data_IF_043421331494
#
_entry.id   IF_043421331494
#
_cell.length_a   1.000
_cell.length_b   1.000
_cell.length_c   1.000
_cell.angle_alpha   90.00
_cell.angle_beta   90.00
_cell.angle_gamma   90.00
#
_symmetry.space_group_name_H-M   'P 1'
#
loop_
_entity.id
_entity.type
_entity.pdbx_description
1 polymer ?
#
# COMPACT_ATOMS: atom_id res chain seq x y z
N UNK A 1 11.14 -1.75 19.10
CA UNK A 1 10.55 -0.14 19.47
C UNK A 1 9.97 0.19 18.47
N UNK A 2 8.64 0.32 19.00
CA UNK A 2 7.47 0.46 18.10
C UNK A 2 7.26 2.03 17.66
N UNK A 3 7.04 2.47 16.42
CA UNK A 3 6.63 3.76 15.53
C UNK A 3 6.16 3.32 15.23
N UNK A 4 5.22 4.90 15.61
CA UNK A 4 4.18 5.48 15.53
C UNK A 4 3.67 6.87 13.95
N UNK A 5 2.72 6.11 13.47
CA UNK A 5 2.60 7.14 12.40
C UNK A 5 0.89 8.10 12.94
N UNK A 6 1.49 9.20 12.78
CA UNK A 6 0.24 10.60 13.60
C UNK A 6 -0.18 11.24 12.65
N UNK A 7 -1.54 10.91 13.05
CA UNK A 7 -2.40 12.11 11.80
C UNK A 7 -2.94 13.27 12.83
N UNK A 8 -3.01 14.75 12.01
CA UNK A 8 -3.05 15.77 12.76
C UNK A 8 -4.85 16.36 13.17
N UNK A 9 -4.41 16.80 14.71
CA UNK A 9 -5.10 17.91 15.13
C UNK A 9 -4.64 18.73 16.78
N UNK A 10 -4.08 19.68 17.06
CA UNK A 10 -4.32 20.94 17.92
C UNK A 10 -4.02 20.40 19.63
N UNK A 11 -2.79 21.52 19.67
CA UNK A 11 -2.67 22.10 21.34
C UNK A 11 -1.70 20.87 22.24
N UNK A 12 -1.15 21.76 22.95
CA UNK A 12 -0.03 22.19 24.27
C UNK A 12 0.55 21.08 24.61
N UNK A 13 1.57 20.81 24.86
CA UNK A 13 2.72 21.39 26.80
C UNK A 13 2.75 19.97 27.72
N UNK A 14 3.98 19.50 27.85
CA UNK A 14 5.07 18.74 28.69
C UNK A 14 4.79 17.57 29.48
N UNK A 15 5.39 17.05 29.87
CA UNK A 15 6.80 16.77 30.04
C UNK A 15 7.06 15.08 30.70
N UNK A 16 8.06 14.32 30.00
CA UNK A 16 8.94 13.42 31.19
C UNK A 16 8.59 12.33 31.05
N UNK A 17 9.40 10.82 30.82
CA UNK A 17 10.86 10.17 31.27
C UNK A 17 10.85 9.00 31.52
N UNK A 18 12.15 8.29 30.86
CA UNK A 18 12.96 7.22 31.64
C UNK A 18 12.41 5.82 31.07
N UNK A 19 12.96 5.27 30.27
CA UNK A 19 13.95 4.43 29.38
C UNK A 19 13.83 2.91 30.80
N UNK A 20 14.41 2.13 30.46
CA UNK A 20 14.03 0.84 29.98
C UNK A 20 14.34 -0.46 30.14
N UNK A 21 14.33 -2.11 29.54
CA UNK A 21 14.77 -2.85 29.67
C UNK A 21 14.57 -4.66 28.56
N UNK A 22 15.56 -4.49 27.74
CA UNK A 22 16.32 -5.87 27.19
C UNK A 22 15.38 -7.20 26.90
N UNK A 23 15.82 -7.66 25.77
CA UNK A 23 16.22 -8.99 25.65
C UNK A 23 14.96 -10.30 25.09
N UNK A 24 14.62 -11.03 24.56
CA UNK A 24 14.60 -11.92 23.88
C UNK A 24 14.51 -12.41 22.85
N UNK A 25 15.39 -13.47 21.66
CA UNK A 25 15.19 -14.15 20.74
C UNK A 25 13.98 -14.54 20.61
N UNK A 26 13.08 -15.33 19.65
CA UNK A 26 13.33 -15.82 18.65
C UNK A 26 12.25 -16.12 17.12
N UNK A 27 13.03 -17.25 16.31
CA UNK A 27 12.71 -17.26 15.08
C UNK A 27 11.05 -17.69 13.99
N UNK A 28 10.70 -17.16 13.26
CA UNK A 28 9.95 -17.70 12.43
C UNK A 28 9.25 -16.58 11.10
N UNK A 29 9.90 -16.42 10.02
CA UNK A 29 9.46 -15.56 9.28
C UNK A 29 8.20 -15.38 8.69
N UNK A 30 7.21 -15.32 8.58
CA UNK A 30 5.63 -15.20 8.37
C UNK A 30 5.19 -13.79 7.51
N UNK A 31 5.51 -13.47 6.75
CA UNK A 31 5.02 -12.01 6.41
C UNK A 31 3.36 -12.32 6.51
N UNK A 32 2.82 -11.62 7.81
CA UNK A 32 1.68 -11.45 7.97
C UNK A 32 1.13 -9.82 7.79
N UNK A 33 0.85 -9.30 7.40
CA UNK A 33 0.56 -7.74 7.64
C UNK A 33 -1.05 -7.75 7.91
N UNK A 34 -0.16 -7.31 9.46
CA UNK A 34 -1.44 -6.96 10.27
C UNK A 34 -2.17 -5.42 10.33
N UNK A 35 -2.85 -4.89 9.77
CA UNK A 35 -3.90 -3.61 10.03
C UNK A 35 -4.00 -3.79 11.32
N UNK A 36 -3.23 -2.82 12.17
CA UNK A 36 -3.85 -2.93 13.75
C UNK A 36 -5.08 -1.25 13.69
N UNK A 37 -6.13 -2.04 14.29
CA UNK A 37 -7.45 -1.13 14.82
C UNK A 37 -6.47 -1.06 16.43
N UNK A 38 -7.06 0.43 16.24
CA UNK A 38 -7.10 0.86 17.85
C UNK A 38 -6.25 2.02 18.94
N UNK A 39 -6.67 3.15 19.08
CA UNK A 39 -6.78 3.70 20.02
C UNK A 39 -7.85 4.31 20.64
N UNK A 40 -7.68 5.21 22.11
CA UNK A 40 -9.05 4.87 22.31
C UNK A 40 -10.18 5.64 22.63
N UNK A 41 -10.94 5.64 22.45
CA UNK A 41 -12.35 6.58 23.23
C UNK A 41 -13.32 5.07 24.31
N UNK A 42 -12.89 5.68 25.60
CA UNK A 42 -14.20 5.29 26.41
C UNK A 42 -15.01 4.04 26.39
N UNK A 43 -15.35 3.21 27.30
CA UNK A 43 -16.04 1.85 27.46
C UNK A 43 -17.30 2.40 27.41
N UNK A 44 -17.77 1.31 26.58
CA UNK A 44 -19.16 0.44 26.54
C UNK A 44 -18.87 -0.75 25.89
N UNK A 45 -19.05 -2.02 27.14
CA UNK A 45 -19.13 -3.14 27.00
C UNK A 45 -18.89 -4.68 26.38
N UNK A 46 -17.83 -4.85 26.50
CA UNK A 46 -17.93 -6.00 26.23
C UNK A 46 -18.92 -7.22 26.76
N UNK A 47 -19.05 -7.97 25.33
CA UNK A 47 -19.49 -9.53 26.15
C UNK A 47 -18.76 -10.81 25.37
N UNK A 48 -18.11 -11.34 26.10
CA UNK A 48 -17.05 -12.21 26.04
C UNK A 48 -17.53 -12.88 24.64
N UNK A 49 -16.94 -13.79 23.93
CA UNK A 49 -16.88 -15.44 23.80
C UNK A 49 -15.88 -15.45 24.12
N UNK A 50 -15.49 -16.67 24.40
CA UNK A 50 -14.20 -17.85 24.93
C UNK A 50 -13.98 -18.93 23.60
N UNK A 51 -13.00 -19.05 23.55
CA UNK A 51 -12.36 -19.93 23.14
C UNK A 51 -13.29 -21.80 22.84
N UNK A 52 -13.81 -22.00 21.86
CA UNK A 52 -13.93 -23.52 21.80
C UNK A 52 -13.90 -24.26 20.34
N UNK A 53 -13.43 -25.00 20.34
CA UNK A 53 -13.64 -26.18 19.45
C UNK A 53 -13.85 -26.42 17.78
N UNK A 54 -12.97 -27.39 17.53
CA UNK A 54 -12.72 -27.54 15.66
C UNK A 54 -13.82 -27.85 15.71
N UNK A 55 -14.85 -27.83 14.54
CA UNK A 55 -15.55 -28.68 13.62
C UNK A 55 -14.89 -28.48 11.89
N UNK A 56 -14.56 -29.52 10.79
CA UNK A 56 -14.56 -29.49 10.07
C UNK A 56 -15.97 -30.41 9.54
N UNK A 57 -16.37 -30.06 8.11
CA UNK A 57 -16.67 -29.13 7.03
C UNK A 57 -17.79 -28.66 6.59
N UNK A 58 -17.89 -27.43 6.68
CA UNK A 58 -19.31 -26.88 5.63
C UNK A 58 -18.89 -27.19 4.40
N UNK A 59 -19.62 -27.48 3.39
CA UNK A 59 -18.81 -27.83 2.24
C UNK A 59 -19.15 -25.80 1.25
N UNK A 60 -18.99 -25.21 0.71
CA UNK A 60 -18.60 -24.06 0.32
C UNK A 60 -20.06 -23.77 -0.23
N UNK A 61 -20.32 -22.78 -0.40
CA UNK A 61 -22.01 -21.73 -0.80
C UNK A 61 -21.75 -21.68 -2.11
N UNK A 62 -20.83 -22.53 -3.26
CA UNK A 62 -20.92 -21.61 -4.27
C UNK A 62 -22.36 -21.25 -4.71
N UNK A 63 -22.70 -20.42 -4.79
CA UNK A 63 -24.28 -20.54 -5.52
C UNK A 63 -24.18 -20.63 -6.82
N UNK A 64 -24.69 -21.92 -7.27
CA UNK A 64 -24.44 -22.50 -9.08
C UNK A 64 -25.55 -22.15 -9.81
N UNK A 65 -25.63 -20.44 -9.76
CA UNK A 65 -26.55 -19.80 -10.72
C UNK A 65 -26.05 -18.50 -11.32
N UNK A 66 -25.01 -18.41 -11.60
CA UNK A 66 -24.26 -17.32 -12.26
C UNK A 66 -24.24 -17.80 -13.37
N UNK A 67 -24.63 -17.34 -14.85
CA UNK A 67 -24.25 -17.90 -15.86
C UNK A 67 -22.47 -17.94 -16.10
N UNK A 68 -22.02 -19.23 -16.94
CA UNK A 68 -20.73 -19.91 -16.64
C UNK A 68 -20.50 -19.25 -18.34
N UNK A 69 -20.01 -17.44 -17.67
CA UNK A 69 -19.27 -17.23 -18.44
C UNK A 69 -18.10 -17.52 -17.80
N UNK A 70 -16.74 -18.28 -18.31
CA UNK A 70 -15.69 -18.21 -17.62
C UNK A 70 -14.82 -17.27 -17.45
N UNK A 71 -14.84 -17.03 -15.97
CA UNK A 71 -14.41 -15.64 -15.30
C UNK A 71 -13.11 -15.80 -15.62
N UNK A 72 -12.13 -16.74 -16.26
CA UNK A 72 -11.12 -17.05 -16.32
C UNK A 72 -10.96 -15.84 -17.97
N UNK A 73 -11.75 -16.49 -18.58
CA UNK A 73 -11.80 -15.95 -20.06
C UNK A 73 -11.65 -14.09 -20.05
N UNK A 74 -12.33 -13.49 -18.97
CA UNK A 74 -12.07 -12.01 -18.74
C UNK A 74 -11.62 -10.98 -17.00
N UNK A 75 -10.06 -10.92 -17.41
CA UNK A 75 -9.60 -10.21 -15.70
C UNK A 75 -10.29 -9.26 -15.87
N UNK A 76 -11.14 -8.36 -16.22
CA UNK A 76 -11.87 -7.11 -15.70
C UNK A 76 -12.86 -7.77 -14.88
N UNK A 77 -13.44 -9.00 -15.21
CA UNK A 77 -14.48 -9.27 -14.40
C UNK A 77 -14.25 -10.02 -12.71
N UNK A 78 -13.14 -10.63 -13.37
CA UNK A 78 -12.51 -10.99 -11.79
C UNK A 78 -11.95 -9.75 -10.79
N UNK A 79 -11.33 -8.59 -11.52
CA UNK A 79 -10.66 -7.40 -10.54
C UNK A 79 -12.14 -6.78 -10.39
N UNK A 80 -13.25 -6.90 -11.04
CA UNK A 80 -14.79 -6.25 -10.33
C UNK A 80 -15.10 -7.12 -9.83
N UNK A 81 -14.88 -8.19 -9.78
CA UNK A 81 -15.65 -9.16 -8.64
C UNK A 81 -14.52 -9.19 -7.57
N UNK A 82 -13.67 -9.41 -7.47
CA UNK A 82 -12.68 -8.91 -6.51
C UNK A 82 -13.14 -7.74 -5.73
N UNK A 83 -13.26 -6.25 -6.10
CA UNK A 83 -13.52 -5.00 -5.45
C UNK A 83 -15.18 -5.21 -4.67
N UNK A 84 -16.12 -5.62 -5.56
CA UNK A 84 -17.27 -6.01 -5.19
C UNK A 84 -17.70 -7.01 -4.08
N UNK A 85 -16.53 -7.32 -3.48
CA UNK A 85 -16.44 -8.56 -2.50
C UNK A 85 -16.45 -8.29 -1.09
N UNK A 86 -17.00 -8.42 -0.25
CA UNK A 86 -16.94 -7.75 1.18
C UNK A 86 -15.07 -7.53 1.65
N UNK A 87 -14.54 -6.43 2.09
CA UNK A 87 -12.91 -6.36 2.12
C UNK A 87 -12.67 -7.48 3.02
N UNK A 88 -13.00 -8.35 4.01
CA UNK A 88 -12.87 -9.44 4.96
C UNK A 88 -12.59 -10.46 4.02
N UNK A 89 -13.20 -10.15 2.90
CA UNK A 89 -13.21 -11.87 2.06
C UNK A 89 -11.86 -11.68 1.06
N UNK A 90 -11.05 -10.23 0.61
CA UNK A 90 -10.64 -10.00 -0.65
C UNK A 90 -8.67 -10.52 -0.39
N UNK A 91 -8.73 -10.61 0.93
CA UNK A 91 -7.05 -11.50 1.26
C UNK A 91 -7.27 -12.72 0.44
N UNK A 92 -8.05 -13.56 0.72
CA UNK A 92 -8.64 -15.07 0.09
C UNK A 92 -8.85 -15.13 -0.95
N UNK A 93 -9.08 -14.13 -2.03
CA UNK A 93 -9.35 -13.71 -3.46
C UNK A 93 -7.98 -13.93 -4.26
N UNK A 94 -6.95 -12.82 -3.84
CA UNK A 94 -5.87 -12.22 -3.97
C UNK A 94 -4.96 -12.70 -4.49
N UNK A 95 -4.56 -13.71 -4.22
CA UNK A 95 -3.45 -14.79 -5.21
C UNK A 95 -4.63 -15.15 -6.12
N UNK A 96 -5.98 -15.50 -6.05
CA UNK A 96 -6.25 -15.95 -7.31
C UNK A 96 -6.60 -15.41 -8.14
N UNK A 97 -7.54 -14.11 -8.37
CA UNK A 97 -7.11 -13.00 -9.09
C UNK A 97 -6.00 -12.45 -9.49
N UNK A 98 -4.92 -12.21 -8.57
CA UNK A 98 -3.65 -12.20 -9.69
C UNK A 98 -2.83 -12.83 -10.63
N UNK A 99 -3.26 -13.81 -10.17
CA UNK A 99 -3.08 -14.61 -11.60
C UNK A 99 -3.63 -14.27 -13.48
N UNK A 100 -4.26 -13.60 -13.46
CA UNK A 100 -5.08 -12.96 -14.09
C UNK A 100 -4.83 -11.73 -14.49
N UNK A 101 -3.75 -10.75 -13.78
CA UNK A 101 -3.45 -10.00 -13.79
C UNK A 101 -2.26 -9.75 -14.77
N UNK A 102 -2.14 -10.06 -16.06
CA UNK A 102 -0.93 -10.18 -16.73
C UNK A 102 -0.90 -8.74 -18.27
N UNK A 103 -1.44 -7.95 -17.87
CA UNK A 103 -0.90 -6.61 -18.83
C UNK A 103 -1.37 -5.47 -18.12
N UNK A 104 -0.70 -4.13 -19.13
CA UNK A 104 -1.12 -3.21 -18.31
C UNK A 104 -1.87 -2.94 -18.13
N UNK A 105 -2.67 -3.05 -19.31
CA UNK A 105 -4.50 -2.39 -19.09
C UNK A 105 -4.62 -3.46 -17.99
N UNK A 106 -4.69 -3.93 -17.57
CA UNK A 106 -5.89 -5.15 -16.50
C UNK A 106 -5.02 -3.88 -14.96
N UNK A 107 -3.84 -3.73 -15.13
CA UNK A 107 -3.47 -2.72 -13.36
C UNK A 107 -3.93 -1.47 -13.74
N UNK A 108 -4.20 -0.66 -14.88
CA UNK A 108 -4.74 0.52 -14.82
C UNK A 108 -6.18 0.07 -14.79
N UNK A 109 -6.89 -0.80 -14.92
CA UNK A 109 -8.19 -1.21 -14.65
C UNK A 109 -8.25 -1.22 -13.04
N UNK A 110 -7.65 -1.69 -12.37
CA UNK A 110 -7.20 -1.89 -11.41
C UNK A 110 -6.96 -0.56 -10.39
N UNK A 111 -6.33 0.58 -11.00
CA UNK A 111 -6.00 1.59 -10.98
C UNK A 111 -7.13 2.91 -10.62
N UNK A 112 -7.81 1.99 -11.98
CA UNK A 112 -9.26 2.95 -11.80
C UNK A 112 -10.64 2.51 -10.57
N UNK A 113 -10.54 1.11 -10.34
CA UNK A 113 -11.39 0.54 -9.48
C UNK A 113 -10.99 1.35 -7.86
N UNK A 114 -9.75 1.87 -7.59
CA UNK A 114 -8.70 2.14 -6.29
C UNK A 114 -9.58 3.49 -5.96
N UNK A 115 -10.10 3.98 -6.67
CA UNK A 115 -10.87 5.81 -6.42
C UNK A 115 -12.41 5.25 -6.84
N UNK A 116 -13.07 4.25 -6.71
CA UNK A 116 -14.22 4.17 -7.21
C UNK A 116 -14.72 4.08 -5.81
N UNK A 117 -16.02 5.64 -6.08
CA UNK A 117 -17.18 5.69 -4.89
C UNK A 117 -17.91 4.57 -4.85
N UNK A 118 -18.03 4.03 -4.02
CA UNK A 118 -18.95 2.64 -3.60
C UNK A 118 -18.82 1.42 -3.10
N UNK A 119 -17.42 1.29 -3.51
CA UNK A 119 -16.45 0.44 -3.54
C UNK A 119 -15.75 0.64 -1.71
N UNK A 120 -15.65 -0.07 -0.60
CA UNK A 120 -15.41 0.10 0.83
C UNK A 120 -14.09 -0.52 0.09
N UNK A 121 -13.31 0.65 0.86
CA UNK A 121 -11.57 0.25 1.46
C UNK A 121 -11.12 -0.35 -0.39
N UNK A 122 -11.23 0.48 -0.82
CA UNK A 122 -10.99 0.72 -2.80
C UNK A 122 -9.56 0.57 -2.80
N UNK A 123 -9.21 1.90 -2.31
CA UNK A 123 -7.71 2.31 -2.13
C UNK A 123 -6.45 0.70 -1.79
N UNK A 124 -7.07 0.41 -0.54
CA UNK A 124 -6.32 -0.52 0.41
C UNK A 124 -6.44 -1.87 -0.62
N UNK A 125 -7.71 -2.07 -0.54
CA UNK A 125 -8.02 -3.41 -1.64
C UNK A 125 -6.98 -3.38 -3.01
N UNK A 126 -6.76 -2.19 -3.56
CA UNK A 126 -6.10 -1.97 -4.58
C UNK A 126 -4.50 -2.55 -4.43
N UNK A 127 -3.65 -1.73 -3.42
CA UNK A 127 -2.34 -2.07 -2.81
C UNK A 127 -2.13 -3.31 -2.73
N UNK A 128 -3.04 -3.77 -2.06
CA UNK A 128 -2.91 -5.45 -1.89
C UNK A 128 -3.27 -6.22 -2.61
N UNK A 129 -4.19 -6.00 -3.58
CA UNK A 129 -3.82 -7.13 -5.02
C UNK A 129 -2.95 -6.92 -5.85
N UNK A 130 -2.17 -5.19 -6.15
CA UNK A 130 -1.36 -5.07 -7.31
C UNK A 130 0.19 -5.57 -6.61
N UNK A 131 0.11 -5.93 -4.78
CA UNK A 131 1.36 -6.44 -4.76
C UNK A 131 1.99 -7.58 -4.84
N UNK A 132 1.04 -8.50 -5.33
CA UNK A 132 1.15 -9.77 -5.85
C UNK A 132 1.84 -9.19 -7.84
N UNK A 133 1.77 -8.10 -8.10
CA UNK A 133 1.60 -7.47 -9.92
C UNK A 133 2.66 -7.47 -9.92
N UNK A 134 4.24 -7.28 -9.05
CA UNK A 134 5.16 -6.56 -8.76
C UNK A 134 5.92 -6.27 -10.26
N UNK A 135 6.14 -7.45 -10.98
CA UNK A 135 6.87 -7.56 -12.51
C UNK A 135 5.96 -6.60 -13.25
N UNK A 136 4.78 -6.77 -13.34
CA UNK A 136 4.10 -5.95 -14.27
C UNK A 136 4.05 -3.79 -13.42
N UNK A 137 3.51 -3.88 -12.65
CA UNK A 137 3.97 -2.35 -12.05
C UNK A 137 5.26 -1.80 -12.61
N UNK A 138 6.21 -2.93 -12.36
CA UNK A 138 7.91 -2.04 -12.59
C UNK A 138 7.97 -1.88 -14.11
N UNK A 139 7.20 -2.65 -15.26
CA UNK A 139 6.68 -2.42 -16.62
C UNK A 139 5.84 -1.43 -16.92
N UNK A 140 5.38 -1.01 -15.87
CA UNK A 140 4.23 -0.28 -16.11
C UNK A 140 4.57 1.43 -15.72
N UNK A 141 5.54 1.74 -14.39
CA UNK A 141 6.41 2.97 -13.75
C UNK A 141 7.49 3.19 -14.82
N UNK A 142 7.72 2.03 -15.56
CA UNK A 142 8.99 2.52 -16.65
C UNK A 142 9.06 2.96 -18.20
N UNK A 143 7.48 2.40 -18.17
CA UNK A 143 6.51 2.80 -19.47
C UNK A 143 6.51 4.50 -19.48
N UNK A 144 6.21 4.77 -20.79
CA UNK A 144 5.49 6.17 -20.64
C UNK A 144 4.36 6.02 -20.79
N UNK A 145 3.90 4.83 -20.90
CA UNK A 145 2.07 4.73 -21.10
C UNK A 145 1.51 5.43 -19.85
N UNK A 146 1.99 5.61 -19.09
CA UNK A 146 1.78 7.40 -17.97
C UNK A 146 1.93 8.22 -18.40
N UNK A 147 2.94 8.30 -18.88
CA UNK A 147 3.18 9.69 -19.02
C UNK A 147 2.68 10.55 -20.63
N UNK A 148 2.19 9.03 -21.40
CA UNK A 148 1.21 9.70 -22.21
C UNK A 148 -0.20 10.08 -21.82
N UNK A 149 -0.68 9.53 -20.69
CA UNK A 149 -1.98 10.13 -19.80
C UNK A 149 -1.70 11.25 -19.41
N UNK A 150 -0.96 11.91 -18.85
CA UNK A 150 -0.03 12.82 -18.29
C UNK A 150 -0.07 14.06 -18.95
N UNK A 151 -0.51 14.15 -20.21
CA UNK A 151 -0.71 15.47 -20.73
C UNK A 151 -1.48 16.58 -20.13
N UNK A 152 -2.24 16.63 -18.88
CA UNK A 152 -3.29 17.41 -18.19
C UNK A 152 -2.46 16.84 -16.82
N UNK A 153 -1.79 17.38 -16.27
CA UNK A 153 -1.11 17.54 -15.12
C UNK A 153 -1.78 17.34 -13.63
N UNK A 154 -2.60 18.47 -13.82
CA UNK A 154 -3.74 19.01 -12.84
C UNK A 154 -4.81 18.02 -13.00
N UNK A 155 -4.56 16.51 -13.13
CA UNK A 155 -5.92 15.53 -12.49
C UNK A 155 -5.68 14.60 -11.62
N UNK A 156 -6.12 15.38 -10.37
CA UNK A 156 -5.94 14.73 -9.17
C UNK A 156 -6.52 13.04 -9.08
N UNK A 157 -7.10 12.55 -10.04
CA UNK A 157 -7.26 11.54 -10.34
C UNK A 157 -5.88 10.49 -10.54
N UNK A 158 -5.38 10.93 -11.86
CA UNK A 158 -3.98 10.31 -12.00
C UNK A 158 -2.86 10.37 -10.43
N UNK A 159 -2.93 11.67 -10.12
CA UNK A 159 -2.18 11.41 -8.80
C UNK A 159 -2.34 10.15 -8.04
N UNK A 160 -3.53 10.05 -7.87
CA UNK A 160 -4.22 8.83 -6.60
C UNK A 160 -3.87 7.65 -7.48
N UNK A 161 -3.96 7.46 -8.59
CA UNK A 161 -3.42 6.23 -9.18
C UNK A 161 -1.61 6.09 -8.63
N UNK A 162 -1.27 6.75 -9.32
CA UNK A 162 0.59 7.13 -8.95
C UNK A 162 0.78 6.86 -7.27
N UNK A 163 0.09 7.43 -6.82
CA UNK A 163 -0.14 6.83 -5.22
C UNK A 163 -0.31 5.28 -5.11
N UNK A 164 -1.33 4.77 -5.58
CA UNK A 164 -1.28 3.40 -5.49
C UNK A 164 -0.25 2.54 -6.11
N UNK A 165 0.03 2.81 -7.12
CA UNK A 165 1.35 2.15 -8.22
C UNK A 165 2.30 1.97 -7.20
N UNK A 166 2.89 3.63 -6.47
CA UNK A 166 4.32 3.58 -5.78
C UNK A 166 3.58 2.37 -4.57
N UNK A 167 3.12 2.43 -4.17
CA UNK A 167 3.12 1.98 -2.91
C UNK A 167 2.83 0.49 -3.07
N UNK A 168 1.77 0.51 -4.35
CA UNK A 168 2.22 -1.03 -4.91
C UNK A 168 2.89 -1.76 -5.01
N UNK A 169 4.00 -1.05 -5.84
CA UNK A 169 5.81 -1.33 -6.00
C UNK A 169 6.58 -1.64 -4.66
N UNK A 170 6.06 -0.82 -3.94
CA UNK A 170 6.88 -0.85 -2.61
C UNK A 170 6.29 -1.97 -1.50
N UNK A 171 5.24 -2.51 -1.99
CA UNK A 171 4.52 -3.79 -0.86
C UNK A 171 4.74 -5.20 -2.05
N UNK A 172 5.25 -4.59 -3.65
CA UNK A 172 5.71 -6.03 -3.95
C UNK A 172 6.79 -7.13 -3.91
N UNK A 173 6.63 -8.03 -2.90
CA UNK A 173 7.37 -8.92 -2.02
C UNK A 173 8.05 -9.94 -2.87
N UNK A 174 7.01 -10.21 -4.18
CA UNK A 174 7.33 -10.84 -5.27
C UNK A 174 8.74 -10.75 -6.07
N UNK A 175 9.07 -9.42 -5.85
CA UNK A 175 10.62 -8.93 -6.39
C UNK A 175 11.05 -8.07 -5.78
N UNK A 176 13.00 -8.05 -6.06
CA UNK A 176 13.74 -7.71 -5.03
C UNK A 176 13.77 -6.35 -4.43
N UNK A 177 13.78 -6.29 -3.24
CA UNK A 177 14.26 -4.86 -2.74
C UNK A 177 14.46 -3.94 -3.65
N UNK A 178 15.67 -4.27 -3.91
CA UNK A 178 16.92 -3.70 -4.78
C UNK A 178 15.80 -2.86 -5.90
N UNK A 179 15.23 -4.08 -6.72
CA UNK A 179 14.58 -3.67 -8.02
C UNK A 179 13.11 -2.57 -7.96
N UNK A 180 12.25 -2.66 -6.42
CA UNK A 180 11.75 -2.29 -6.28
C UNK A 180 12.01 -0.56 -5.70
N UNK A 181 13.34 -0.71 -4.91
CA UNK A 181 13.69 0.73 -4.54
C UNK A 181 14.42 1.47 -5.81
N UNK A 182 15.45 0.81 -6.62
CA UNK A 182 15.44 1.55 -7.73
C UNK A 182 14.60 2.16 -8.62
N UNK A 183 13.10 1.24 -8.90
CA UNK A 183 11.98 1.83 -9.96
C UNK A 183 11.28 2.81 -9.14
N UNK A 184 11.32 2.82 -7.24
CA UNK A 184 10.76 4.21 -6.95
C UNK A 184 11.62 5.20 -7.19
N UNK A 185 13.03 5.26 -6.78
CA UNK A 185 13.78 6.24 -6.45
C UNK A 185 14.24 7.11 -7.52
N UNK A 186 14.07 5.84 -9.34
CA UNK A 186 14.08 6.84 -10.46
C UNK A 186 12.75 7.59 -11.09
N UNK A 187 11.78 7.38 -9.88
CA UNK A 187 10.45 8.28 -10.48
C UNK A 187 10.78 10.04 -9.55
N UNK A 188 11.80 9.85 -8.25
CA UNK A 188 12.19 10.93 -7.36
C UNK A 188 12.19 12.38 -8.80
N UNK A 189 12.98 12.02 -9.55
CA UNK A 189 13.54 13.44 -10.75
C UNK A 189 12.11 13.47 -11.59
N UNK A 190 11.17 13.14 -11.98
CA UNK A 190 9.79 13.37 -12.60
C UNK A 190 9.26 13.60 -12.17
N UNK A 191 8.81 14.05 -11.02
CA UNK A 191 7.42 14.09 -10.14
C UNK A 191 7.22 15.70 -9.74
N UNK A 192 6.03 16.28 -9.92
CA UNK A 192 5.81 17.89 -9.67
C UNK A 192 5.08 17.88 -8.76
N UNK A 193 3.69 16.86 -8.71
CA UNK A 193 2.96 16.75 -7.95
C UNK A 193 3.19 16.47 -6.18
N UNK A 194 2.49 17.33 -5.38
CA UNK A 194 2.75 16.96 -4.02
C UNK A 194 2.47 15.52 -3.50
N UNK A 195 1.23 14.90 -3.86
CA UNK A 195 0.77 13.94 -3.65
C UNK A 195 1.59 12.43 -3.87
N UNK A 196 2.23 12.64 -5.16
CA UNK A 196 2.97 11.96 -5.97
C UNK A 196 4.44 11.77 -4.79
N UNK A 197 4.89 12.77 -4.88
CA UNK A 197 6.06 13.44 -3.67
C UNK A 197 6.00 12.36 -2.31
N UNK A 198 4.94 12.42 -1.84
CA UNK A 198 4.38 12.29 -0.85
C UNK A 198 4.53 10.62 -0.90
N UNK A 199 3.65 10.20 -1.76
CA UNK A 199 3.25 8.78 -1.81
C UNK A 199 5.46 8.55 -2.21
N UNK A 200 5.90 8.84 -2.83
CA UNK A 200 7.50 8.52 -3.10
C UNK A 200 8.36 7.86 -1.48
N UNK A 201 7.90 9.20 -0.74
CA UNK A 201 8.35 9.14 0.57
C UNK A 201 7.77 7.85 1.49
N UNK A 202 6.78 7.91 1.32
CA UNK A 202 5.76 6.56 1.97
C UNK A 202 6.37 5.62 1.60
N UNK A 203 6.61 5.50 0.13
CA UNK A 203 6.99 4.06 -0.16
C UNK A 203 8.76 3.89 0.42
N UNK A 204 9.11 5.02 0.09
CA UNK A 204 10.60 4.63 0.97
C UNK A 204 10.72 4.05 2.30
N UNK A 205 9.88 4.52 3.50
CA UNK A 205 9.50 4.06 4.61
C UNK A 205 9.06 2.38 4.80
N UNK A 206 8.24 2.63 4.24
CA UNK A 206 7.60 0.78 3.94
C UNK A 206 9.25 -0.20 3.76
N UNK A 207 9.94 0.26 2.30
CA UNK A 207 11.15 -0.50 2.41
C UNK A 207 12.46 -0.49 3.48
N UNK A 208 12.09 0.42 4.94
CA UNK A 208 13.04 0.67 5.21
C UNK A 208 13.68 -0.71 6.32
N UNK A 209 12.79 -1.77 6.07
CA UNK A 209 13.11 -2.94 7.17
C UNK A 209 14.35 -3.70 6.24
N UNK A 210 13.89 -3.80 4.98
CA UNK A 210 15.03 -4.47 3.69
C UNK A 210 15.68 -3.59 2.87
N UNK A 211 15.67 -2.23 2.91
CA UNK A 211 16.75 -1.03 2.57
C UNK A 211 17.71 -0.66 3.33
N UNK A 212 19.25 -0.48 3.00
CA UNK A 212 19.78 0.55 4.54
C UNK A 212 19.53 1.73 4.41
N UNK A 213 19.63 1.95 5.51
CA UNK A 213 19.15 3.21 5.62
C UNK A 213 19.71 4.31 5.77
N UNK A 214 21.30 4.14 5.08
CA UNK A 214 21.93 5.06 4.39
C UNK A 214 21.89 5.47 3.18
N UNK A 215 21.11 4.64 2.07
CA UNK A 215 20.37 4.00 0.59
C UNK A 215 18.87 5.41 1.04
N UNK A 216 18.26 4.86 2.07
CA UNK A 216 17.41 5.91 2.01
C UNK A 216 16.95 7.13 2.31
N UNK A 217 18.12 7.51 3.08
CA UNK A 217 18.51 9.11 3.38
C UNK A 217 18.87 9.52 2.48
N UNK A 218 20.19 8.96 1.88
CA UNK A 218 20.56 9.51 0.04
C UNK A 218 19.38 10.24 -0.82
N UNK A 219 17.97 8.97 -1.15
CA UNK A 219 17.38 10.07 -1.64
C UNK A 219 16.02 10.56 -0.47
N UNK A 220 16.15 10.62 0.89
CA UNK A 220 14.95 11.68 1.08
C UNK A 220 15.58 13.35 1.14
N UNK A 221 16.82 12.77 0.91
CA UNK A 221 18.06 13.99 0.81
C UNK A 221 17.79 15.15 0.19
N UNK A 222 17.08 14.52 -1.55
CA UNK A 222 16.54 15.28 -2.50
C UNK A 222 15.66 16.39 -2.07
N UNK A 223 14.17 15.71 -1.42
CA UNK A 223 13.49 16.49 -1.02
C UNK A 223 13.41 17.49 -0.04
N UNK A 224 14.84 17.38 0.85
CA UNK A 224 15.17 18.12 1.83
C UNK A 224 16.49 19.58 1.11
N UNK A 225 16.55 19.20 0.14
CA UNK A 225 17.08 20.57 -0.59
C UNK A 225 16.63 21.78 -0.62
N UNK A 226 17.77 22.35 -1.46
CA UNK A 226 16.59 23.82 -1.41
C UNK A 226 16.29 23.95 -2.82
N UNK A 227 16.32 22.40 -4.03
CA UNK A 227 15.69 22.38 -4.82
C UNK A 227 14.28 21.96 -4.97
N UNK A 228 13.68 21.68 -3.53
CA UNK A 228 12.09 21.26 -3.06
C UNK A 228 11.87 22.52 -2.62
N UNK A 229 10.64 23.13 -3.91
CA UNK A 229 10.13 24.57 -3.09
C UNK A 229 9.03 23.94 -2.45
N UNK A 230 8.56 22.89 -2.36
CA UNK A 230 7.18 22.61 -1.63
C UNK A 230 7.73 22.44 0.07
N UNK A 231 7.36 23.44 0.93
CA UNK A 231 7.59 23.45 2.29
C UNK A 231 6.94 22.02 2.79
N UNK A 232 5.70 21.48 3.03
CA UNK A 232 5.43 20.19 3.06
C UNK A 232 6.26 19.53 2.93
N UNK A 233 6.36 19.26 1.71
CA UNK A 233 7.38 17.94 1.40
C UNK A 233 8.48 18.05 1.88
N UNK A 234 8.99 19.26 1.70
CA UNK A 234 10.43 19.09 2.86
C UNK A 234 10.09 18.86 3.93
N UNK A 235 9.11 19.31 4.81
CA UNK A 235 8.64 18.96 6.37
C UNK A 235 8.42 17.48 6.68
N UNK A 236 7.63 16.77 5.41
CA UNK A 236 7.48 15.57 5.46
C UNK A 236 8.51 14.35 5.15
N UNK A 237 9.85 14.76 4.33
CA UNK A 237 10.80 13.98 4.41
C UNK A 237 11.46 14.26 5.47
N UNK A 238 11.65 15.39 6.13
CA UNK A 238 12.20 15.44 7.67
C UNK A 238 12.06 14.73 8.67
N UNK A 239 10.61 14.50 8.56
CA UNK A 239 9.84 13.63 9.50
C UNK A 239 10.76 12.06 9.22
N UNK A 240 10.53 11.79 7.69
CA UNK A 240 10.94 10.40 7.21
C UNK A 240 11.98 10.34 7.40
N UNK A 241 13.19 11.16 7.35
CA UNK A 241 14.41 11.20 7.97
C UNK A 241 14.90 10.66 8.84
N UNK A 242 14.07 11.37 9.97
CA UNK A 242 14.27 11.37 11.54
C UNK A 242 13.87 9.77 12.05
N UNK A 243 13.01 9.06 11.59
CA UNK A 243 12.13 7.97 11.89
C UNK A 243 13.63 6.72 11.39
N UNK A 244 14.26 6.81 10.46
CA UNK A 244 15.47 6.20 9.60
C UNK A 244 15.99 6.01 10.60
#
# INVERSE_FOLDING_TARGET
>A
MTTTIISRHFNEIETGSQNPKKLKSLKDSHCSFKLNSDHPLKKSNFRNYHSEKFLHPQKSIFNKNLPKISSEDNPNLLIREYFITQPSLRPKLRKFTAKYINSIETVLEILKWSRKKGVQEAYDSAIDLLSECGSILIKLANSEAIEKSNQNHDHIAIQEEWEVLIKGIACACNISAEERFNTITKLILKQKSRLVKASIIDALLIMQDEIKPDAIKKHLAYFLSDNEADEYIRDYAQEAYQEI
#
